data_IF_354872993296
#
_entry.id   IF_354872993296
#
_cell.length_a   1.000
_cell.length_b   1.000
_cell.length_c   1.000
_cell.angle_alpha   90.00
_cell.angle_beta   90.00
_cell.angle_gamma   90.00
#
_symmetry.space_group_name_H-M   'P 1'
#
loop_
_entity.id
_entity.type
_entity.pdbx_description
1 polymer ?
#
# COMPACT_ATOMS: atom_id res chain seq x y z
N UNK A 1 6.11 -1.56 -28.98
CA UNK A 1 6.68 -0.90 -28.31
C UNK A 1 7.83 -1.15 -28.45
N UNK A 2 9.19 -0.51 -29.35
CA UNK A 2 10.59 -1.43 -29.61
C UNK A 2 11.81 0.03 -29.59
N UNK A 3 12.68 -0.16 -29.95
CA UNK A 3 13.93 0.31 -30.11
C UNK A 3 13.72 1.76 -31.07
N UNK A 4 12.43 1.54 -32.12
CA UNK A 4 12.15 2.77 -32.62
C UNK A 4 11.59 3.80 -32.22
N UNK A 5 10.81 3.94 -30.82
CA UNK A 5 10.06 4.45 -30.57
C UNK A 5 10.92 5.34 -29.61
N UNK A 6 10.66 6.70 -29.70
CA UNK A 6 11.40 8.13 -29.41
C UNK A 6 11.47 7.77 -27.34
N UNK A 7 10.50 6.94 -26.59
CA UNK A 7 10.55 6.56 -25.28
C UNK A 7 11.55 5.80 -25.06
N UNK A 8 11.64 4.46 -25.79
CA UNK A 8 12.40 3.39 -25.64
C UNK A 8 13.77 3.52 -24.48
N UNK A 9 14.66 4.61 -24.93
CA UNK A 9 16.04 4.83 -24.50
C UNK A 9 15.63 5.52 -22.93
N UNK A 10 14.13 5.65 -22.61
CA UNK A 10 13.96 6.67 -21.16
C UNK A 10 13.63 5.31 -20.20
N UNK A 11 12.79 4.03 -20.86
CA UNK A 11 12.46 3.00 -19.80
C UNK A 11 13.19 1.94 -19.80
N UNK A 12 13.35 1.93 -18.03
CA UNK A 12 14.16 1.16 -17.59
C UNK A 12 13.16 -0.32 -17.24
N UNK A 13 14.00 -1.14 -16.11
CA UNK A 13 13.69 -2.55 -15.94
C UNK A 13 14.22 -1.94 -14.17
N UNK A 14 13.43 -2.10 -13.43
CA UNK A 14 13.96 -2.31 -11.92
C UNK A 14 13.78 -3.97 -11.15
N UNK A 15 15.39 -4.52 -10.57
CA UNK A 15 15.13 -5.81 -10.26
C UNK A 15 15.60 -5.35 -8.66
N UNK A 16 14.71 -5.29 -7.97
CA UNK A 16 15.24 -4.97 -6.47
C UNK A 16 15.98 -6.81 -6.38
N UNK A 17 17.16 -6.56 -5.64
CA UNK A 17 17.60 -7.24 -5.32
C UNK A 17 18.07 -7.79 -3.92
N UNK A 18 17.60 -6.59 -2.78
CA UNK A 18 17.99 -6.58 -1.29
C UNK A 18 16.35 -6.83 -0.39
N UNK A 19 15.46 -6.41 -1.54
CA UNK A 19 13.80 -6.35 -0.70
C UNK A 19 13.70 -5.20 0.19
N UNK A 20 14.54 -3.87 -0.01
CA UNK A 20 14.42 -2.76 0.21
C UNK A 20 13.15 -2.08 0.17
N UNK A 21 12.83 -2.31 -1.12
CA UNK A 21 12.06 -0.92 -1.93
C UNK A 21 12.57 0.51 -2.27
N UNK A 22 13.80 0.10 -2.42
CA UNK A 22 14.78 1.35 -2.44
C UNK A 22 15.71 1.07 -3.49
N UNK A 23 15.21 1.87 -5.14
CA UNK A 23 16.07 1.53 -6.35
C UNK A 23 17.34 2.52 -6.02
N UNK A 24 18.24 1.07 -6.21
CA UNK A 24 19.88 1.43 -5.95
C UNK A 24 20.52 1.44 -7.85
N UNK A 25 21.70 2.26 -8.41
CA UNK A 25 22.11 2.17 -8.89
C UNK A 25 22.51 0.90 -9.46
N UNK A 26 22.58 -0.39 -8.89
CA UNK A 26 22.85 -1.56 -9.89
C UNK A 26 22.06 -2.49 -9.76
N UNK A 27 20.55 -2.06 -9.45
CA UNK A 27 19.36 -2.60 -9.97
C UNK A 27 18.60 -2.21 -11.17
N UNK A 28 19.18 -1.23 -11.95
CA UNK A 28 18.52 -0.77 -12.63
C UNK A 28 18.93 -0.73 -13.80
N UNK A 29 18.13 -1.65 -15.38
CA UNK A 29 18.86 -1.86 -15.86
C UNK A 29 18.00 -1.14 -17.39
N UNK A 30 18.69 -0.62 -18.66
CA UNK A 30 18.12 -0.20 -19.87
C UNK A 30 17.15 -1.51 -20.13
N UNK A 31 15.98 -0.84 -21.43
CA UNK A 31 15.19 -2.33 -21.75
C UNK A 31 16.82 -3.12 -22.74
N UNK A 32 17.57 -2.56 -23.55
CA UNK A 32 18.45 -2.94 -24.23
C UNK A 32 19.69 -4.08 -22.81
N UNK A 33 19.93 -3.99 -22.32
CA UNK A 33 20.59 -4.47 -20.82
C UNK A 33 19.99 -5.31 -20.46
N UNK A 34 18.51 -5.48 -20.47
CA UNK A 34 18.06 -6.69 -19.90
C UNK A 34 17.60 -7.63 -20.86
N UNK A 35 18.04 -7.30 -22.42
CA UNK A 35 17.81 -8.24 -23.45
C UNK A 35 16.40 -8.11 -23.97
N UNK A 36 15.59 -7.19 -23.61
CA UNK A 36 14.34 -7.18 -24.30
C UNK A 36 14.44 -5.91 -25.85
N UNK A 37 13.62 -7.08 -26.81
CA UNK A 37 13.15 -6.43 -27.98
C UNK A 37 12.31 -5.70 -28.17
N UNK A 38 11.21 -5.49 -28.03
CA UNK A 38 9.75 -5.12 -27.70
C UNK A 38 8.89 -5.83 -27.07
N UNK A 39 8.17 -4.74 -26.53
CA UNK A 39 6.77 -5.17 -25.75
C UNK A 39 5.75 -4.92 -26.58
N UNK A 40 4.63 -5.72 -26.71
CA UNK A 40 3.40 -5.89 -26.91
C UNK A 40 2.50 -4.89 -26.36
N UNK A 41 1.44 -3.65 -26.76
CA UNK A 41 0.89 -3.09 -26.62
C UNK A 41 -0.67 -3.58 -26.41
N UNK A 42 -1.05 -4.55 -27.07
CA UNK A 42 -2.41 -5.46 -27.09
C UNK A 42 -2.35 -6.38 -25.80
N UNK A 43 -3.30 -5.53 -24.77
CA UNK A 43 -3.70 -6.02 -23.63
C UNK A 43 -4.73 -6.97 -23.71
N UNK A 44 -4.61 -8.12 -22.70
CA UNK A 44 -5.93 -8.88 -22.47
C UNK A 44 -5.93 -8.55 -20.75
N UNK A 45 -7.49 -8.46 -20.63
CA UNK A 45 -7.77 -8.34 -19.29
C UNK A 45 -7.30 -9.93 -18.51
N UNK A 46 -6.69 -9.41 -17.16
CA UNK A 46 -6.79 -10.43 -16.29
C UNK A 46 -7.56 -10.22 -14.91
N UNK A 47 -8.05 -11.27 -14.88
CA UNK A 47 -8.70 -11.07 -13.24
C UNK A 47 -8.58 -12.57 -12.56
N UNK A 48 -6.65 -12.47 -11.96
CA UNK A 48 -6.20 -13.67 -11.01
C UNK A 48 -5.72 -13.21 -9.75
N UNK A 49 -6.16 -13.36 -8.50
CA UNK A 49 -5.06 -13.42 -7.59
C UNK A 49 -4.21 -14.84 -7.18
N UNK A 50 -2.67 -13.90 -7.47
CA UNK A 50 -1.68 -14.89 -6.81
C UNK A 50 -1.95 -15.66 -5.54
N UNK A 51 -0.65 -16.37 -5.19
CA UNK A 51 -0.75 -16.91 -3.63
C UNK A 51 -0.22 -15.88 -2.47
N UNK A 52 -0.04 -15.04 -3.07
CA UNK A 52 0.22 -13.90 -1.98
C UNK A 52 -0.68 -12.53 -2.14
N UNK A 53 -2.03 -12.79 -2.45
CA UNK A 53 -2.73 -12.04 -2.76
C UNK A 53 -2.75 -10.68 -3.58
N UNK A 54 -1.94 -10.79 -4.54
CA UNK A 54 -1.49 -9.16 -5.29
C UNK A 54 -2.19 -10.19 -6.42
N UNK A 55 -3.05 -8.55 -6.95
CA UNK A 55 -4.44 -8.68 -8.37
C UNK A 55 -3.50 -8.52 -9.40
N UNK A 56 -3.92 -9.45 -10.54
CA UNK A 56 -2.73 -9.12 -11.84
C UNK A 56 -4.52 -8.77 -12.76
N UNK A 57 -4.19 -7.81 -13.32
CA UNK A 57 -5.39 -7.12 -14.00
C UNK A 57 -5.26 -6.76 -15.25
N UNK A 58 -4.18 -6.38 -15.98
CA UNK A 58 -3.77 -7.00 -17.15
C UNK A 58 -2.39 -7.87 -17.81
N UNK A 59 -2.41 -8.16 -19.05
CA UNK A 59 -1.08 -8.90 -19.24
C UNK A 59 -1.06 -8.75 -20.91
N UNK A 60 0.08 -8.91 -20.99
CA UNK A 60 0.66 -8.72 -22.67
C UNK A 60 2.06 -9.50 -22.78
N UNK A 61 2.68 -9.61 -23.45
CA UNK A 61 3.95 -9.77 -23.65
C UNK A 61 5.27 -9.24 -23.95
N UNK A 62 6.56 -9.59 -23.30
CA UNK A 62 7.58 -9.12 -23.94
C UNK A 62 8.42 -9.85 -24.50
N UNK A 63 9.39 -9.64 -26.00
CA UNK A 63 9.53 -10.28 -26.84
C UNK A 63 10.87 -9.78 -26.32
N UNK A 64 11.94 -11.40 -26.38
CA UNK A 64 13.72 -10.87 -26.01
C UNK A 64 14.38 -11.17 -27.27
N UNK A 65 15.67 -10.79 -27.39
CA UNK A 65 16.39 -10.30 -28.54
C UNK A 65 17.01 -11.96 -28.56
N UNK A 66 16.63 -12.88 -27.97
CA UNK A 66 16.89 -14.25 -28.22
C UNK A 66 15.83 -15.01 -29.10
N UNK A 67 14.63 -14.36 -29.00
CA UNK A 67 13.33 -14.97 -29.62
C UNK A 67 12.57 -15.47 -29.10
N UNK A 68 12.78 -15.57 -27.41
CA UNK A 68 11.43 -16.10 -26.71
C UNK A 68 10.85 -14.93 -26.29
N UNK A 69 9.46 -15.23 -25.81
CA UNK A 69 8.78 -14.81 -25.36
C UNK A 69 7.95 -14.83 -24.25
N UNK A 70 7.65 -14.23 -23.22
CA UNK A 70 6.95 -14.09 -21.93
C UNK A 70 6.24 -13.29 -21.19
N UNK A 71 5.13 -13.48 -20.36
CA UNK A 71 4.33 -12.52 -20.22
C UNK A 71 4.69 -11.09 -19.45
N UNK A 72 3.96 -10.20 -19.79
CA UNK A 72 4.09 -8.72 -18.68
C UNK A 72 2.95 -8.30 -18.19
N UNK A 73 2.76 -7.94 -16.93
CA UNK A 73 1.17 -8.25 -16.35
C UNK A 73 1.39 -6.75 -15.20
N UNK A 74 0.39 -5.69 -15.28
CA UNK A 74 0.19 -4.92 -14.46
C UNK A 74 -0.36 -5.58 -12.90
N UNK A 75 0.04 -5.47 -12.09
CA UNK A 75 0.18 -5.91 -10.62
C UNK A 75 -0.29 -5.09 -9.74
N UNK A 76 -0.94 -5.13 -9.17
CA UNK A 76 -1.86 -4.64 -8.01
C UNK A 76 -1.41 -4.87 -6.92
N UNK A 77 0.02 -4.67 -6.00
CA UNK A 77 0.33 -5.10 -5.01
C UNK A 77 -0.65 -5.15 -3.70
N UNK A 78 -1.13 -6.58 -2.80
CA UNK A 78 -1.20 -5.87 -1.89
C UNK A 78 -0.36 -5.76 -0.79
N UNK A 79 -0.91 -4.40 -0.40
CA UNK A 79 -0.63 -4.20 1.32
C UNK A 79 -0.49 -4.17 2.31
N UNK A 80 -0.29 -4.40 3.39
CA UNK A 80 -0.61 -4.75 4.81
C UNK A 80 -1.09 -3.48 5.36
N UNK A 81 -2.67 -4.22 5.65
CA UNK A 81 -3.90 -3.63 6.58
C UNK A 81 -3.22 -2.69 7.32
N UNK A 82 -3.56 -1.26 6.60
CA UNK A 82 -2.86 -0.11 8.18
C UNK A 82 -3.50 -0.74 9.41
N UNK A 83 -2.80 -1.32 10.79
CA UNK A 83 -3.27 -1.48 11.71
C UNK A 83 -3.07 -0.66 12.35
N UNK A 84 -2.58 0.54 12.09
CA UNK A 84 -2.84 1.43 13.56
C UNK A 84 -4.19 2.28 13.88
N UNK A 85 -4.82 2.18 12.99
CA UNK A 85 -6.64 2.12 12.48
C UNK A 85 -7.02 1.02 14.05
N UNK A 86 -6.81 -0.18 13.76
CA UNK A 86 -7.28 -1.11 14.67
C UNK A 86 -6.76 -0.66 16.31
N UNK A 87 -5.81 -0.70 16.60
CA UNK A 87 -4.43 -0.15 17.31
C UNK A 87 -5.66 1.20 18.12
N UNK A 88 -6.14 2.12 17.62
CA UNK A 88 -6.46 3.76 18.18
C UNK A 88 -8.33 3.02 18.25
N UNK A 89 -8.75 2.29 17.79
CA UNK A 89 -9.87 1.92 17.80
C UNK A 89 -9.80 1.27 19.17
N UNK A 90 -8.77 0.06 19.33
CA UNK A 90 -9.36 -0.26 20.98
C UNK A 90 -8.53 0.45 21.90
N UNK A 91 -8.27 1.56 21.99
CA UNK A 91 -7.43 2.48 23.02
C UNK A 91 -8.82 3.42 23.02
N UNK A 92 -9.48 4.11 21.90
CA UNK A 92 -10.99 4.72 22.01
C UNK A 92 -11.76 3.76 23.10
N UNK A 93 -11.97 2.15 22.50
CA UNK A 93 -12.83 1.34 23.18
C UNK A 93 -12.78 1.29 24.57
N UNK A 94 -11.19 1.53 25.19
CA UNK A 94 -10.79 0.72 26.22
C UNK A 94 -10.83 2.21 27.33
N UNK A 95 -11.03 3.42 26.74
CA UNK A 95 -11.01 4.74 27.16
C UNK A 95 -12.57 4.92 27.70
N UNK A 96 -13.45 4.40 26.80
CA UNK A 96 -14.91 4.66 26.76
C UNK A 96 -15.49 3.70 27.72
N UNK A 97 -14.99 2.52 28.15
CA UNK A 97 -15.32 1.54 28.85
C UNK A 97 -14.49 2.03 30.49
N UNK A 98 -13.49 1.96 30.37
CA UNK A 98 -12.87 3.18 31.72
C UNK A 98 -13.71 4.14 32.19
N UNK A 99 -14.35 5.40 31.24
CA UNK A 99 -15.20 6.28 31.46
C UNK A 99 -16.56 5.65 31.76
N UNK A 100 -17.18 4.65 31.22
CA UNK A 100 -18.19 4.06 31.61
C UNK A 100 -18.20 3.67 32.80
N UNK A 101 -17.02 2.74 33.28
CA UNK A 101 -16.65 1.96 34.81
C UNK A 101 -16.72 3.16 35.75
N UNK A 102 -16.01 4.58 35.21
CA UNK A 102 -15.61 5.26 36.29
C UNK A 102 -17.32 5.97 36.89
N UNK A 103 -18.31 6.20 35.64
CA UNK A 103 -19.67 6.71 36.11
C UNK A 103 -20.06 5.90 36.47
N UNK A 104 -20.32 5.00 36.86
CA UNK A 104 -21.17 3.62 37.48
C UNK A 104 -20.68 3.63 38.59
N UNK A 105 -19.56 3.79 39.05
CA UNK A 105 -19.04 3.06 40.59
C UNK A 105 -18.99 4.80 40.97
N UNK A 106 -19.60 6.05 40.27
CA UNK A 106 -20.25 7.14 41.10
C UNK A 106 -21.40 6.82 41.89
N UNK A 107 -21.75 6.95 43.02
CA UNK A 107 -22.61 6.79 43.81
C UNK A 107 -23.43 8.03 44.15
N UNK A 108 -24.65 8.02 43.55
CA UNK A 108 -25.93 9.24 43.31
C UNK A 108 -25.34 10.37 43.72
N UNK A 109 -24.10 10.99 43.66
CA UNK A 109 -24.21 12.14 44.67
C UNK A 109 -22.84 13.13 44.08
N UNK A 110 -22.01 12.64 43.30
CA UNK A 110 -20.92 12.98 42.90
C UNK A 110 -21.43 13.72 41.55
N UNK A 111 -21.06 14.93 40.73
CA UNK A 111 -21.19 15.15 39.34
C UNK A 111 -19.80 15.41 38.69
N UNK A 112 -19.63 14.81 37.96
CA UNK A 112 -18.35 14.65 37.00
C UNK A 112 -18.14 16.32 36.40
N UNK A 113 -17.50 17.02 36.61
CA UNK A 113 -17.40 18.56 35.84
C UNK A 113 -17.08 18.18 34.75
N UNK A 114 -17.89 18.76 33.52
CA UNK A 114 -17.79 18.54 31.76
C UNK A 114 -16.40 18.35 31.16
N UNK A 115 -15.66 19.35 31.52
CA UNK A 115 -14.58 19.88 31.46
C UNK A 115 -13.47 18.70 31.73
N UNK A 116 -13.79 17.81 32.34
CA UNK A 116 -12.85 16.68 32.40
C UNK A 116 -13.11 15.15 31.77
N UNK A 117 -14.32 15.37 31.09
CA UNK A 117 -14.77 14.52 29.73
C UNK A 117 -14.05 15.10 28.17
N UNK A 118 -13.91 16.73 28.15
CA UNK A 118 -13.88 17.36 27.18
C UNK A 118 -12.53 17.45 26.75
N UNK A 119 -11.60 17.33 27.95
CA UNK A 119 -10.13 16.98 27.94
C UNK A 119 -9.88 15.95 27.29
N UNK A 120 -10.64 14.62 27.70
CA UNK A 120 -9.77 12.94 27.26
C UNK A 120 -10.19 13.17 25.85
N UNK A 121 -11.45 13.92 25.13
CA UNK A 121 -11.89 13.31 23.97
C UNK A 121 -10.72 14.70 23.22
N UNK A 122 -10.15 15.57 23.58
CA UNK A 122 -9.53 16.35 22.66
C UNK A 122 -8.12 16.14 22.77
N UNK A 123 -8.01 15.74 23.82
CA UNK A 123 -6.23 14.86 23.36
C UNK A 123 -5.96 13.42 22.53
N UNK A 124 -7.17 12.83 22.87
CA UNK A 124 -7.29 11.88 21.35
C UNK A 124 -7.49 12.28 20.07
N UNK A 125 -8.30 13.26 19.72
CA UNK A 125 -8.38 13.51 18.27
C UNK A 125 -7.26 14.71 17.89
N UNK A 126 -6.38 15.35 19.18
CA UNK A 126 -5.24 16.21 18.74
C UNK A 126 -4.29 14.77 18.48
N UNK A 127 -4.20 13.85 18.59
CA UNK A 127 -3.38 12.41 18.08
C UNK A 127 -3.65 11.74 16.67
N UNK A 128 -5.24 12.38 15.82
CA UNK A 128 -5.31 11.97 14.43
C UNK A 128 -4.82 13.17 13.83
N UNK A 129 -3.30 13.40 12.87
CA UNK A 129 -3.29 14.21 11.95
C UNK A 129 -4.34 14.11 10.56
N UNK A 130 -4.66 12.60 10.50
CA UNK A 130 -5.16 12.17 8.51
C UNK A 130 -6.09 11.49 8.79
N UNK A 131 -7.47 11.76 9.41
CA UNK A 131 -8.27 11.19 8.79
C UNK A 131 -9.08 11.04 7.26
N UNK A 132 -8.30 11.88 6.64
CA UNK A 132 -8.31 12.43 5.51
C UNK A 132 -7.24 12.24 4.49
N UNK A 133 -6.68 10.97 4.01
CA UNK A 133 -5.94 10.62 2.61
C UNK A 133 -6.36 9.60 2.31
#
# INVERSE_FOLDING_TARGET
MDKGDNLWSELKVWQEKNSDGITQKDELYSLDKAGINYIELNITKSHFYDLNNNFHQLESFVNWDNGNSTLITDVLLHQKPNTDNNKISQQLMNNIINEMASFSSLGNSESIPINQFINSIESTVSLIPNLLR
#
